data_IF_201633487547
#
_entry.id   IF_201633487547
#
_cell.length_a   1.000
_cell.length_b   1.000
_cell.length_c   1.000
_cell.angle_alpha   90.00
_cell.angle_beta   90.00
_cell.angle_gamma   90.00
#
_symmetry.space_group_name_H-M   'P 1'
#
loop_
_entity.id
_entity.type
_entity.pdbx_description
1 polymer ?
#
# COMPACT_ATOMS: atom_id res chain seq x y z
N UNK A 1 13.17 -7.51 26.08
CA UNK A 1 13.04 -7.37 24.52
C UNK A 1 12.74 -8.64 24.01
N UNK A 2 11.28 -9.55 24.08
CA UNK A 2 11.20 -10.96 23.66
C UNK A 2 9.94 -10.40 22.65
N UNK A 3 9.52 -9.05 22.48
CA UNK A 3 8.39 -9.04 21.87
C UNK A 3 8.39 -8.32 20.38
N UNK A 4 9.27 -7.82 19.89
CA UNK A 4 10.36 -7.20 18.53
C UNK A 4 10.92 -8.51 17.81
N UNK A 5 11.38 -9.58 18.61
CA UNK A 5 11.70 -10.54 18.00
C UNK A 5 10.69 -11.50 17.23
N UNK A 6 9.79 -11.57 17.80
CA UNK A 6 8.20 -12.34 17.39
C UNK A 6 7.42 -11.99 16.33
N UNK A 7 7.77 -10.46 16.25
CA UNK A 7 7.12 -9.37 14.94
C UNK A 7 8.18 -9.29 13.81
N UNK A 8 8.99 -10.36 14.11
CA UNK A 8 10.25 -10.41 12.77
C UNK A 8 9.85 -11.74 11.67
N UNK A 9 9.25 -11.74 10.13
CA UNK A 9 9.41 -12.76 9.57
C UNK A 9 10.56 -13.72 9.20
N UNK A 10 10.38 -14.61 9.03
CA UNK A 10 12.28 -15.22 9.01
C UNK A 10 12.71 -14.78 7.89
N UNK A 11 12.62 -13.92 6.77
CA UNK A 11 13.57 -13.17 6.07
C UNK A 11 14.16 -11.64 6.16
N UNK A 12 13.67 -11.43 7.28
CA UNK A 12 13.55 -9.88 7.86
C UNK A 12 14.95 -9.42 7.51
N UNK A 13 15.73 -9.87 7.50
CA UNK A 13 17.35 -9.10 7.00
C UNK A 13 17.24 -8.93 5.13
N UNK A 14 16.40 -9.74 5.00
CA UNK A 14 16.63 -9.52 3.29
C UNK A 14 15.29 -8.34 3.17
N UNK A 15 14.53 -8.72 3.44
CA UNK A 15 13.28 -7.70 3.57
C UNK A 15 13.31 -6.38 3.82
N UNK A 16 14.54 -5.80 5.26
CA UNK A 16 14.98 -4.85 5.08
C UNK A 16 16.25 -4.22 4.49
N UNK A 17 17.05 -5.23 4.00
CA UNK A 17 17.83 -4.83 2.86
C UNK A 17 17.09 -4.27 1.60
N UNK A 18 15.78 -4.62 0.84
CA UNK A 18 15.20 -4.32 -0.55
C UNK A 18 14.15 -3.27 0.64
N UNK A 19 13.59 -2.51 1.70
CA UNK A 19 13.51 -1.45 1.94
C UNK A 19 14.55 -0.40 1.80
N UNK A 20 14.83 -0.60 2.02
CA UNK A 20 16.55 0.01 1.90
C UNK A 20 17.01 0.44 0.57
N UNK A 21 16.92 -0.46 -0.41
CA UNK A 21 17.05 -0.10 -1.63
C UNK A 21 15.73 0.72 -2.47
N UNK A 22 14.70 0.35 -1.61
CA UNK A 22 13.49 1.28 -2.15
C UNK A 22 13.82 3.24 -2.16
N UNK A 23 14.77 3.22 -1.24
CA UNK A 23 15.05 4.73 -0.91
C UNK A 23 13.87 5.60 -0.74
N UNK A 24 12.70 5.15 0.04
CA UNK A 24 11.48 5.55 0.41
C UNK A 24 11.26 6.32 1.93
N UNK A 25 11.74 5.51 2.54
CA UNK A 25 11.57 5.69 4.32
C UNK A 25 11.69 7.13 4.65
N UNK A 26 12.79 8.13 3.98
CA UNK A 26 12.88 9.66 4.26
C UNK A 26 13.01 10.30 3.30
N UNK A 27 12.60 9.98 2.48
CA UNK A 27 11.86 10.79 1.19
C UNK A 27 10.47 11.58 1.54
N UNK A 28 10.27 12.75 0.65
CA UNK A 28 8.98 13.77 0.85
C UNK A 28 8.16 12.91 0.58
N UNK A 29 6.89 13.39 0.80
CA UNK A 29 5.61 13.24 0.14
C UNK A 29 5.45 13.22 -0.73
N UNK A 30 5.11 12.15 -2.19
CA UNK A 30 4.75 12.51 -3.34
C UNK A 30 3.16 12.16 -3.80
N UNK A 31 2.35 13.44 -3.90
CA UNK A 31 0.86 13.28 -4.38
C UNK A 31 0.39 12.10 -5.17
N UNK A 32 1.04 11.40 -6.03
CA UNK A 32 0.94 10.22 -6.41
C UNK A 32 0.31 9.03 -4.91
N UNK A 33 1.22 8.81 -4.28
CA UNK A 33 1.08 7.85 -3.00
C UNK A 33 -0.68 8.74 -1.83
N UNK A 34 -0.50 9.97 -1.78
CA UNK A 34 -1.66 10.52 -1.44
C UNK A 34 -3.36 10.54 -2.29
N UNK A 35 -2.82 10.36 -3.21
CA UNK A 35 -4.03 10.12 -4.37
C UNK A 35 -4.43 8.43 -4.43
N UNK A 36 -3.16 7.78 -3.95
CA UNK A 36 -3.58 6.02 -4.13
C UNK A 36 -4.53 5.51 -2.97
N UNK A 37 -3.84 6.67 -1.55
CA UNK A 37 -4.62 6.24 -0.30
C UNK A 37 -6.00 6.59 -0.17
N UNK A 38 -6.22 7.65 -1.05
CA UNK A 38 -7.53 8.67 -1.25
C UNK A 38 -8.43 7.37 -1.80
N UNK A 39 -8.01 7.16 -2.90
CA UNK A 39 -8.98 6.01 -4.03
C UNK A 39 -9.36 5.08 -3.02
N UNK A 40 -8.28 4.56 -2.36
CA UNK A 40 -8.59 3.31 -1.91
C UNK A 40 -9.16 3.39 -0.51
N UNK A 41 -9.35 4.79 0.08
CA UNK A 41 -10.58 4.99 1.19
C UNK A 41 -11.78 5.33 0.30
N UNK A 42 -11.80 5.99 -0.52
CA UNK A 42 -13.28 6.20 -1.17
C UNK A 42 -13.85 5.00 -1.84
N UNK A 43 -13.23 4.31 -2.58
CA UNK A 43 -13.86 3.05 -3.40
C UNK A 43 -14.19 2.18 -2.03
N UNK A 44 -13.88 1.83 -0.71
CA UNK A 44 -14.30 0.83 0.04
C UNK A 44 -14.92 1.93 0.73
N UNK A 45 -15.22 2.67 0.57
CA UNK A 45 -15.79 3.96 1.82
C UNK A 45 -15.79 3.88 3.41
N UNK A 46 -13.97 3.90 3.61
CA UNK A 46 -13.52 3.87 4.84
C UNK A 46 -13.03 5.31 4.91
N UNK A 47 -12.74 6.17 6.34
CA UNK A 47 -12.76 6.90 6.70
C UNK A 47 -11.05 7.19 6.28
N UNK A 48 -10.16 6.11 6.55
CA UNK A 48 -9.38 6.11 6.98
C UNK A 48 -8.12 5.14 6.00
N UNK A 49 -6.88 5.45 5.12
CA UNK A 49 -6.18 4.93 4.61
C UNK A 49 -4.82 5.23 4.75
N UNK A 50 -3.75 4.73 5.00
CA UNK A 50 -2.20 4.52 5.05
C UNK A 50 -1.79 3.68 3.95
N UNK A 51 0.00 4.30 3.45
CA UNK A 51 0.66 3.48 2.95
C UNK A 51 1.72 3.79 4.14
N UNK A 52 1.97 2.17 4.44
CA UNK A 52 2.84 2.47 5.72
C UNK A 52 3.94 1.77 5.59
N UNK A 53 5.57 1.95 5.80
CA UNK A 53 6.80 1.20 5.34
C UNK A 53 7.12 0.59 7.22
N UNK A 54 7.75 -0.28 6.66
CA UNK A 54 7.32 -1.40 8.07
C UNK A 54 9.45 -1.21 7.80
N UNK A 55 10.24 -0.26 9.10
CA UNK A 55 11.78 -0.70 9.32
C UNK A 55 11.68 -1.62 11.09
N UNK A 56 13.11 -1.59 10.89
CA UNK A 56 13.06 -2.37 12.26
C UNK A 56 12.67 -2.77 13.57
N UNK A 57 12.03 -1.37 13.85
CA UNK A 57 11.54 -1.19 15.35
C UNK A 57 10.69 -0.25 15.09
N UNK A 58 10.61 0.11 13.61
CA UNK A 58 9.15 1.26 13.96
C UNK A 58 8.41 0.93 12.44
N UNK A 59 7.36 2.15 12.47
CA UNK A 59 6.58 2.52 11.06
C UNK A 59 6.54 3.39 10.94
N UNK A 60 7.12 3.80 9.62
CA UNK A 60 6.78 5.05 8.86
C UNK A 60 5.79 5.08 7.81
N UNK A 61 5.03 6.50 7.95
CA UNK A 61 3.59 6.43 7.15
C UNK A 61 4.44 7.49 5.77
N UNK A 62 4.17 7.45 4.65
CA UNK A 62 4.22 7.70 3.42
C UNK A 62 3.45 8.48 2.55
N UNK A 63 2.23 8.07 2.97
CA UNK A 63 0.48 8.72 2.67
C UNK A 63 -0.22 8.90 3.84
N UNK A 64 -1.14 9.33 3.73
CA UNK A 64 -2.21 9.05 4.64
C UNK A 64 -3.65 9.80 4.13
N UNK A 65 -4.93 9.65 4.54
CA UNK A 65 -6.33 9.87 3.88
C UNK A 65 -6.57 9.60 5.31
N UNK A 66 -7.47 11.05 5.28
CA UNK A 66 -8.89 10.98 6.44
C UNK A 66 -8.22 11.57 7.80
N UNK A 67 -6.85 11.32 8.06
CA UNK A 67 -6.08 11.92 8.88
C UNK A 67 -5.01 12.89 8.84
N UNK A 68 -4.02 13.52 9.49
CA UNK A 68 -2.94 13.84 9.28
C UNK A 68 -1.50 12.94 9.49
N UNK A 69 -0.72 13.39 8.43
CA UNK A 69 0.44 12.13 8.73
C UNK A 69 1.11 11.88 10.20
N UNK A 70 0.76 10.79 10.94
CA UNK A 70 1.49 10.45 12.08
C UNK A 70 2.97 10.52 11.94
N UNK A 71 3.40 10.60 13.55
CA UNK A 71 4.81 10.39 12.90
C UNK A 71 4.81 8.88 13.45
N UNK A 72 6.38 8.90 12.98
CA UNK A 72 6.74 7.47 13.22
C UNK A 72 6.13 6.64 14.26
N UNK A 73 5.52 5.35 14.52
CA UNK A 73 4.95 4.94 15.56
C UNK A 73 6.06 3.05 15.94
N UNK A 74 5.46 2.51 17.18
CA UNK A 74 6.65 1.22 17.40
C UNK A 74 6.03 0.14 16.68
N UNK A 75 7.16 -0.60 16.09
CA UNK A 75 6.13 -1.77 14.75
C UNK A 75 5.30 -2.46 15.77
N UNK A 76 5.57 -2.48 16.90
CA UNK A 76 4.60 -3.93 17.85
C UNK A 76 3.02 -2.97 17.84
N UNK A 77 2.62 -1.74 18.43
CA UNK A 77 1.57 -1.38 18.18
C UNK A 77 0.93 -0.96 17.49
N UNK A 78 1.47 -1.79 16.13
CA UNK A 78 0.47 -1.45 14.81
C UNK A 78 0.12 -2.57 14.08
N UNK A 79 -1.46 -2.88 13.59
CA UNK A 79 -1.71 -3.86 13.02
C UNK A 79 -1.41 -3.81 11.98
N UNK A 80 -0.32 -2.92 11.27
CA UNK A 80 0.43 -2.94 9.82
C UNK A 80 1.63 -4.03 9.92
N UNK A 81 2.03 -4.36 10.99
CA UNK A 81 2.91 -5.56 11.61
C UNK A 81 2.41 -6.79 11.04
N UNK A 82 1.48 -6.88 11.39
CA UNK A 82 0.91 -8.30 11.02
C UNK A 82 0.65 -8.94 9.94
N UNK A 83 0.24 -7.65 8.60
CA UNK A 83 0.74 -7.81 7.33
C UNK A 83 1.89 -8.04 6.71
N UNK A 84 3.00 -7.23 7.59
CA UNK A 84 4.69 -7.46 6.87
C UNK A 84 4.94 -8.82 7.16
N UNK A 85 4.27 -9.13 8.77
CA UNK A 85 4.63 -10.95 9.52
C UNK A 85 4.19 -11.74 8.77
N UNK A 86 2.85 -11.61 8.37
CA UNK A 86 2.23 -12.56 7.70
C UNK A 86 2.41 -12.78 5.77
N UNK A 87 3.50 -11.65 5.63
CA UNK A 87 3.01 -11.25 4.48
C UNK A 87 1.92 -11.92 3.29
N UNK A 88 0.60 -11.84 4.00
CA UNK A 88 -0.80 -11.64 3.23
C UNK A 88 -1.78 -10.22 3.53
N UNK A 89 -2.99 -10.23 2.93
CA UNK A 89 -3.69 -9.89 3.44
C UNK A 89 -4.39 -9.91 4.92
N UNK A 90 -4.44 -9.26 6.01
CA UNK A 90 -5.12 -8.87 7.37
C UNK A 90 -5.85 -8.45 7.41
N UNK A 91 -7.49 -8.69 8.08
CA UNK A 91 -8.72 -8.43 8.21
C UNK A 91 -9.02 -8.40 9.28
N UNK A 92 -9.57 -7.71 10.12
CA UNK A 92 -10.30 -7.65 11.62
C UNK A 92 -11.21 -6.74 11.47
N UNK A 93 -12.76 -7.63 10.93
CA UNK A 93 -14.05 -6.99 10.44
C UNK A 93 -14.21 -6.43 11.83
N UNK A 94 -13.72 -6.89 13.39
CA UNK A 94 -14.60 -6.18 14.19
C UNK A 94 -13.58 -6.30 15.54
N UNK A 95 -12.50 -5.57 15.52
CA UNK A 95 -11.26 -5.60 16.98
C UNK A 95 -12.02 -5.67 18.18
N UNK A 96 -12.96 -5.25 18.27
CA UNK A 96 -13.71 -5.41 19.70
C UNK A 96 -14.18 -6.76 19.74
N UNK A 97 -14.39 -7.76 19.11
CA UNK A 97 -14.54 -9.27 19.29
C UNK A 97 -13.81 -10.21 18.47
N UNK A 98 -12.25 -9.59 18.46
CA UNK A 98 -11.25 -10.59 18.39
C UNK A 98 -10.56 -10.59 19.38
N UNK A 99 -9.94 -11.99 19.63
CA UNK A 99 -9.28 -12.75 20.46
C UNK A 99 -8.20 -11.99 20.44
N UNK A 100 -7.48 -11.16 21.14
CA UNK A 100 -5.95 -10.87 20.68
C UNK A 100 -5.01 -12.05 21.33
N UNK A 101 -4.11 -12.23 20.58
CA UNK A 101 -2.98 -13.00 20.60
C UNK A 101 -1.74 -12.54 21.43
N UNK A 102 -0.91 -12.86 22.38
CA UNK A 102 0.37 -12.08 22.75
C UNK A 102 1.41 -11.09 21.58
N UNK A 103 1.42 -11.33 19.96
CA UNK A 103 2.09 -10.99 18.60
C UNK A 103 0.96 -9.17 18.42
N UNK A 104 -0.33 -9.87 18.54
CA UNK A 104 -1.32 -8.99 18.05
C UNK A 104 -2.05 -7.92 19.06
N UNK A 105 -1.93 -8.33 20.36
CA UNK A 105 -2.84 -8.13 21.69
C UNK A 105 -2.69 -6.36 21.42
N UNK A 106 -1.08 -6.16 21.81
CA UNK A 106 -0.63 -4.46 21.70
C UNK A 106 -1.26 -3.59 20.91
N UNK A 107 -1.43 -4.28 19.51
CA UNK A 107 -1.84 -3.24 18.65
C UNK A 107 -3.28 -3.13 18.39
N UNK A 108 -3.60 -4.10 18.77
CA UNK A 108 -5.72 -4.47 18.79
C UNK A 108 -5.93 -3.23 19.47
N UNK A 109 -5.20 -3.76 20.88
CA UNK A 109 -5.51 -2.52 22.03
C UNK A 109 -5.01 -0.83 21.84
N UNK A 110 -4.32 -0.99 20.62
CA UNK A 110 -4.21 0.51 20.61
C UNK A 110 -4.89 1.21 19.53
N UNK A 111 -5.42 0.14 18.66
CA UNK A 111 -5.82 0.60 17.11
C UNK A 111 -7.81 0.60 18.30
N UNK A 112 -8.07 0.05 19.26
CA UNK A 112 -9.25 0.44 19.94
C UNK A 112 -9.11 1.47 20.49
N UNK A 113 -8.10 1.69 21.39
CA UNK A 113 -7.77 3.04 22.03
C UNK A 113 -7.68 4.60 21.02
N UNK A 114 -7.48 4.56 20.05
CA UNK A 114 -7.80 4.74 18.81
C UNK A 114 -9.62 5.09 17.68
N UNK A 115 -10.23 4.24 18.83
CA UNK A 115 -11.74 4.47 18.11
C UNK A 115 -11.59 3.17 16.70
N UNK A 116 -10.46 2.81 16.51
CA UNK A 116 -10.94 2.09 15.54
C UNK A 116 -11.07 0.34 15.37
N UNK A 117 -12.06 0.16 14.95
CA UNK A 117 -12.87 -1.25 14.95
C UNK A 117 -12.72 -1.81 14.09
N UNK A 118 -12.50 -1.76 12.43
CA UNK A 118 -12.50 -2.34 11.67
C UNK A 118 -11.25 -1.84 11.28
N UNK A 119 -10.47 -3.07 10.62
CA UNK A 119 -9.03 -2.86 10.19
C UNK A 119 -8.45 -3.90 8.86
N UNK A 120 -8.11 -3.25 7.46
CA UNK A 120 -7.64 -4.16 6.90
C UNK A 120 -6.78 -3.68 5.84
N UNK A 121 -5.61 -4.84 5.83
CA UNK A 121 -4.34 -4.53 5.09
C UNK A 121 -3.39 -5.25 3.91
N UNK A 122 -3.32 -4.88 3.28
CA UNK A 122 -2.31 -5.37 1.98
C UNK A 122 -0.86 -5.16 1.70
N UNK A 123 -0.08 -6.23 1.67
CA UNK A 123 1.41 -6.20 2.04
C UNK A 123 1.94 -5.24 0.64
N UNK A 124 2.64 -4.64 0.92
CA UNK A 124 3.16 -3.99 -0.49
C UNK A 124 5.02 -4.91 -0.59
N UNK A 125 4.69 -5.49 -1.82
CA UNK A 125 5.60 -6.59 -1.76
C UNK A 125 6.62 -6.27 -2.77
N UNK A 126 8.09 -6.50 -2.50
CA UNK A 126 8.96 -6.65 -3.90
C UNK A 126 8.87 -7.53 -4.81
N UNK A 127 9.56 -7.84 -6.09
CA UNK A 127 9.23 -8.82 -6.88
C UNK A 127 10.29 -9.79 -6.44
N UNK A 128 11.16 -9.42 -5.05
CA UNK A 128 11.53 -10.90 -4.31
C UNK A 128 10.91 -11.09 -3.66
N UNK A 129 9.62 -11.48 -3.43
CA UNK A 129 8.15 -11.58 -2.49
C UNK A 129 8.58 -10.76 -1.27
N UNK A 130 9.71 -10.19 -1.14
CA UNK A 130 9.74 -9.14 0.55
C UNK A 130 8.39 -8.35 0.71
N UNK A 131 7.24 -8.19 1.82
CA UNK A 131 7.05 -6.95 2.26
C UNK A 131 7.45 -6.12 2.91
N UNK A 132 7.86 -5.21 1.91
CA UNK A 132 8.22 -3.73 2.66
C UNK A 132 7.47 -2.77 3.54
N UNK A 133 5.97 -3.36 3.06
CA UNK A 133 5.03 -2.08 3.97
C UNK A 133 3.71 -2.44 3.84
N UNK A 134 2.90 -1.73 4.02
CA UNK A 134 1.56 -2.41 3.59
C UNK A 134 0.47 -0.96 3.05
N UNK A 135 -0.22 -1.51 2.07
CA UNK A 135 -1.81 -0.37 2.43
C UNK A 135 -2.87 -0.97 3.27
N UNK A 136 -3.13 0.36 4.04
CA UNK A 136 -4.57 -0.39 4.54
C UNK A 136 -5.28 0.88 5.00
N UNK A 137 -6.31 -0.04 5.46
CA UNK A 137 -7.67 0.83 6.11
C UNK A 137 -8.05 0.94 6.85
N UNK A 138 -8.79 1.72 7.36
CA UNK A 138 -9.03 1.36 9.08
C UNK A 138 -10.61 2.50 8.90
N UNK A 139 -11.48 1.58 9.98
CA UNK A 139 -12.83 2.02 10.13
C UNK A 139 -13.86 2.05 11.68
N UNK A 140 -14.18 3.11 11.90
CA UNK A 140 -14.64 3.16 13.49
C UNK A 140 -15.76 2.36 13.70
N UNK A 141 -16.54 1.45 12.88
CA UNK A 141 -17.29 0.14 12.93
C UNK A 141 -17.13 -0.75 12.11
N UNK A 142 -17.69 -1.84 12.84
CA UNK A 142 -17.80 -2.84 12.43
C UNK A 142 -18.05 -3.01 10.93
N UNK A 143 -17.66 -4.33 10.02
CA UNK A 143 -17.35 -4.14 8.36
C UNK A 143 -17.44 -5.65 7.75
N UNK A 144 -17.64 -6.06 7.30
CA UNK A 144 -18.01 -7.24 6.34
C UNK A 144 -16.88 -7.11 5.02
N UNK A 145 -15.73 -7.70 5.17
CA UNK A 145 -14.67 -6.98 3.73
C UNK A 145 -14.78 -8.53 2.82
N UNK A 146 -15.42 -8.61 1.79
CA UNK A 146 -15.37 -10.05 0.72
C UNK A 146 -13.81 -9.97 0.25
N UNK A 147 -14.08 -11.11 -0.11
CA UNK A 147 -12.39 -12.00 -0.52
C UNK A 147 -12.26 -10.92 -2.05
N UNK A 148 -13.54 -10.22 -3.12
CA UNK A 148 -13.40 -9.76 -4.15
C UNK A 148 -12.62 -8.28 -3.69
N UNK A 149 -13.09 -7.96 -2.76
CA UNK A 149 -12.73 -6.46 -1.92
C UNK A 149 -11.12 -6.57 -1.37
N UNK A 150 -11.01 -7.89 -0.92
CA UNK A 150 -9.43 -8.09 -0.81
C UNK A 150 -9.00 -7.86 -2.31
N UNK A 151 -9.17 -8.67 -3.01
CA UNK A 151 -8.38 -9.25 -4.24
C UNK A 151 -8.33 -7.49 -4.39
N UNK A 152 -8.85 -6.42 -4.78
CA UNK A 152 -9.08 -5.11 -5.76
C UNK A 152 -8.10 -4.35 -4.22
N UNK A 153 -7.63 -4.75 -3.15
CA UNK A 153 -7.29 -4.08 -2.07
C UNK A 153 -5.43 -4.54 -2.34
N UNK A 154 -5.43 -5.63 -3.09
CA UNK A 154 -4.02 -6.34 -3.24
C UNK A 154 -3.32 -6.18 -4.20
N UNK A 155 -4.38 -5.84 -5.56
CA UNK A 155 -3.75 -5.22 -6.71
C UNK A 155 -3.48 -3.99 -6.32
N UNK A 156 -4.38 -2.60 -5.82
CA UNK A 156 -3.64 -1.51 -5.01
C UNK A 156 -2.44 -1.22 -4.80
N UNK A 157 -2.25 -2.45 -3.48
CA UNK A 157 -1.08 -2.35 -3.01
C UNK A 157 -0.19 -2.99 -3.81
N UNK A 158 -0.08 -3.99 -4.78
CA UNK A 158 0.80 -4.23 -5.96
C UNK A 158 1.20 -2.82 -6.79
N UNK A 159 0.18 -1.97 -6.85
CA UNK A 159 0.66 -0.56 -7.52
C UNK A 159 1.40 0.15 -6.80
N UNK A 160 1.17 0.40 -5.72
CA UNK A 160 1.94 1.16 -5.01
C UNK A 160 3.42 0.26 -4.79
N UNK A 161 2.97 -1.16 -4.69
CA UNK A 161 4.78 -1.26 -4.17
C UNK A 161 5.42 -1.28 -5.95
N UNK A 162 5.04 -1.58 -7.19
CA UNK A 162 5.57 -1.16 -8.10
C UNK A 162 5.90 0.36 -8.78
N UNK A 163 4.83 1.47 -8.28
CA UNK A 163 5.88 2.54 -8.23
C UNK A 163 6.95 2.99 -7.30
N UNK A 164 7.06 2.33 -6.52
CA UNK A 164 8.14 2.91 -5.35
C UNK A 164 9.20 1.96 -6.02
N UNK A 165 9.40 0.99 -6.38
CA UNK A 165 10.20 0.47 -7.36
C UNK A 165 10.20 1.00 -8.54
N UNK A 166 9.38 1.81 -10.07
CA UNK A 166 9.60 2.49 -10.69
C UNK A 166 10.62 3.68 -10.14
N UNK A 167 9.88 4.71 -9.33
CA UNK A 167 10.65 5.61 -8.49
C UNK A 167 11.99 5.21 -8.01
N UNK A 168 12.69 4.09 -7.70
CA UNK A 168 13.83 3.63 -7.03
C UNK A 168 15.13 3.80 -8.48
N UNK A 169 13.96 3.09 -9.31
CA UNK A 169 14.95 2.51 -10.79
C UNK A 169 14.86 4.12 -11.33
N UNK A 170 14.26 5.57 -11.70
CA UNK A 170 14.49 6.70 -12.13
C UNK A 170 15.52 7.54 -11.24
N UNK A 171 15.34 7.09 -9.47
CA UNK A 171 16.48 7.98 -9.00
C UNK A 171 18.00 7.72 -9.41
N UNK A 172 18.26 6.52 -9.30
CA UNK A 172 19.45 5.86 -9.75
C UNK A 172 19.59 5.89 -10.89
N UNK A 173 18.95 6.27 -11.88
CA UNK A 173 19.28 6.57 -13.15
C UNK A 173 19.73 7.69 -13.85
N UNK A 174 20.81 8.19 -14.24
CA UNK A 174 21.85 9.46 -14.55
C UNK A 174 20.90 9.97 -15.88
N UNK A 175 20.84 11.86 -15.09
CA UNK A 175 20.88 12.78 -16.75
C UNK A 175 18.89 12.27 -16.89
N UNK A 176 18.59 11.05 -17.45
CA UNK A 176 16.80 11.43 -17.30
C UNK A 176 16.18 10.80 -16.44
N UNK A 177 16.39 10.24 -15.70
CA UNK A 177 15.58 9.76 -14.50
C UNK A 177 14.47 10.19 -14.03
N UNK A 178 15.11 11.65 -13.09
CA UNK A 178 14.16 12.57 -12.94
C UNK A 178 12.69 13.09 -13.70
N UNK A 179 13.24 13.07 -14.64
CA UNK A 179 11.96 13.78 -15.88
C UNK A 179 11.13 12.51 -16.53
N UNK A 180 11.88 11.32 -16.28
CA UNK A 180 11.07 10.18 -16.79
C UNK A 180 10.08 9.69 -15.35
N UNK A 181 10.11 9.72 -13.93
CA UNK A 181 10.19 9.81 -13.25
C UNK A 181 8.42 10.65 -13.04
N UNK A 182 8.64 11.85 -13.18
CA UNK A 182 8.09 12.92 -13.79
C UNK A 182 6.69 12.62 -14.14
N UNK A 183 7.29 12.19 -15.74
CA UNK A 183 6.42 11.61 -16.68
C UNK A 183 5.52 10.63 -16.24
N UNK A 184 5.56 9.73 -15.82
CA UNK A 184 5.39 8.64 -15.07
C UNK A 184 4.47 8.75 -14.05
N UNK A 185 5.14 9.14 -13.22
CA UNK A 185 4.46 9.83 -12.04
C UNK A 185 2.91 10.92 -12.15
N UNK A 186 3.13 11.32 -13.39
CA UNK A 186 1.70 12.76 -13.81
C UNK A 186 0.87 11.40 -14.77
N UNK A 187 1.47 10.62 -15.35
CA UNK A 187 0.53 9.96 -16.13
C UNK A 187 -0.35 8.74 -15.18
N UNK A 188 -0.04 8.21 -14.24
CA UNK A 188 -0.26 7.29 -12.99
C UNK A 188 -1.84 8.27 -11.96
N UNK A 189 -0.90 9.47 -11.68
CA UNK A 189 -1.71 10.29 -11.45
C UNK A 189 -2.49 10.32 -12.06
N UNK A 190 -2.53 10.97 -13.12
CA UNK A 190 -4.22 11.43 -13.92
C UNK A 190 -5.40 10.06 -14.18
N UNK A 191 -4.28 9.00 -14.27
CA UNK A 191 -5.36 7.77 -14.49
C UNK A 191 -5.70 7.46 -13.14
N UNK A 192 -5.28 7.50 -11.85
CA UNK A 192 -5.90 7.37 -10.46
C UNK A 192 -6.49 8.81 -10.18
N UNK A 193 -6.94 10.02 -10.60
CA UNK A 193 -7.95 10.66 -10.67
C UNK A 193 -9.27 10.56 -11.39
N UNK A 194 -8.41 10.17 -12.75
CA UNK A 194 -9.81 9.37 -13.02
C UNK A 194 -10.94 8.75 -12.62
N UNK A 195 -10.08 7.76 -12.09
CA UNK A 195 -10.95 6.96 -11.29
C UNK A 195 -11.31 7.06 -9.93
N UNK A 196 -11.03 7.91 -9.35
CA UNK A 196 -11.34 8.57 -8.44
C UNK A 196 -12.36 9.97 -8.66
N UNK A 197 -12.67 10.33 -10.16
CA UNK A 197 -13.55 10.83 -10.09
C UNK A 197 -14.96 10.20 -10.75
N UNK A 198 -14.44 8.84 -11.55
CA UNK A 198 -15.41 8.03 -11.32
C UNK A 198 -16.38 7.41 -10.15
N UNK A 199 -15.15 7.30 -9.05
CA UNK A 199 -15.80 6.46 -7.69
C UNK A 199 -16.68 7.69 -7.39
N UNK A 200 -16.21 8.97 -7.41
CA UNK A 200 -17.40 9.99 -7.09
C UNK A 200 -18.59 9.89 -7.55
N UNK A 201 -18.88 9.68 -8.80
CA UNK A 201 -19.81 9.77 -9.78
C UNK A 201 -20.77 8.90 -9.03
N UNK A 202 -20.08 7.61 -8.91
CA UNK A 202 -21.07 6.36 -8.88
C UNK A 202 -21.88 6.27 -7.59
N UNK A 203 -21.12 7.01 -6.58
CA UNK A 203 -21.51 7.23 -5.40
C UNK A 203 -22.58 8.25 -5.58
N UNK A 204 -22.17 9.31 -5.95
CA UNK A 204 -23.19 9.77 -6.39
C UNK A 204 -24.74 10.06 -6.46
N UNK A 205 -24.85 8.82 -7.37
CA UNK A 205 -25.35 8.35 -8.50
C UNK A 205 -26.00 7.18 -8.09
N UNK A 206 -25.41 6.03 -7.27
CA UNK A 206 -26.38 5.08 -6.94
C UNK A 206 -26.33 5.17 -4.94
N UNK A 207 -25.74 6.32 -4.46
CA UNK A 207 -25.41 6.05 -2.71
C UNK A 207 -24.57 5.49 -2.38
N UNK A 208 -24.23 5.18 -1.35
CA UNK A 208 -23.58 4.23 -0.23
C UNK A 208 -23.23 2.63 -1.25
N UNK A 209 -21.76 2.67 -1.82
CA UNK A 209 -21.44 1.59 -2.79
C UNK A 209 -20.94 0.79 -1.49
N UNK A 210 -20.86 0.40 -0.58
CA UNK A 210 -20.87 -0.32 0.99
C UNK A 210 -21.77 -1.18 1.30
N UNK A 211 -21.66 -2.68 0.88
CA UNK A 211 -20.36 -3.40 0.60
C UNK A 211 -20.16 -3.22 -1.33
N UNK A 212 -19.10 -3.01 -1.76
CA UNK A 212 -18.61 -2.51 -2.80
C UNK A 212 -19.41 -3.36 -4.02
N UNK A 213 -20.53 -3.13 -4.74
CA UNK A 213 -21.24 -4.24 -6.42
C UNK A 213 -19.72 -4.62 -7.05
N UNK A 214 -19.83 -6.01 -7.44
CA UNK A 214 -18.79 -6.53 -7.89
C UNK A 214 -18.67 -6.11 -9.53
N UNK A 215 -19.41 -5.46 -10.30
CA UNK A 215 -19.27 -4.89 -11.39
C UNK A 215 -17.86 -3.50 -11.57
N UNK A 216 -18.73 -2.90 -9.98
CA UNK A 216 -17.72 -2.01 -9.80
C UNK A 216 -16.32 -2.14 -9.58
N UNK A 217 -16.05 -3.29 -8.68
CA UNK A 217 -14.94 -4.38 -8.49
C UNK A 217 -13.79 -4.64 -9.58
N UNK A 218 -14.74 -5.57 -10.48
CA UNK A 218 -14.06 -5.72 -12.04
C UNK A 218 -14.02 -4.73 -12.54
N UNK A 219 -14.68 -3.45 -12.98
CA UNK A 219 -14.21 -2.31 -13.59
C UNK A 219 -12.83 -1.34 -12.56
N UNK A 220 -12.66 -1.54 -11.48
CA UNK A 220 -11.87 -1.35 -11.03
C UNK A 220 -10.64 -1.99 -11.22
N UNK A 221 -10.50 -3.53 -11.13
CA UNK A 221 -9.41 -4.65 -11.38
C UNK A 221 -9.16 -4.12 -12.51
N UNK A 222 -9.55 -3.85 -13.37
CA UNK A 222 -9.24 -3.73 -14.99
C UNK A 222 -8.61 -2.64 -15.25
N UNK A 223 -8.94 -1.36 -14.87
CA UNK A 223 -8.43 -0.16 -14.43
C UNK A 223 -7.27 -0.11 -14.12
N UNK A 224 -6.75 -0.90 -12.81
CA UNK A 224 -5.56 -0.99 -11.91
C UNK A 224 -4.42 -2.01 -12.99
N UNK A 225 -5.08 -2.74 -13.73
CA UNK A 225 -4.27 -3.56 -14.04
C UNK A 225 -3.72 -2.28 -15.79
N UNK A 226 -4.49 -1.66 -16.47
CA UNK A 226 -3.98 -0.34 -17.57
C UNK A 226 -3.27 0.37 -16.82
N UNK A 227 -2.99 0.59 -15.30
CA UNK A 227 -1.91 1.27 -14.19
C UNK A 227 -1.06 0.57 -14.39
N UNK A 228 -0.81 -0.48 -13.94
CA UNK A 228 0.02 -1.66 -13.64
C UNK A 228 1.41 -1.71 -14.71
N UNK A 229 0.51 -1.90 -16.11
CA UNK A 229 0.90 -2.13 -17.22
C UNK A 229 1.47 -0.87 -18.23
N UNK A 230 0.92 0.29 -17.42
CA UNK A 230 1.82 2.00 -17.65
C UNK A 230 3.33 2.23 -16.89
N UNK A 231 2.96 1.66 -15.76
CA UNK A 231 4.26 1.62 -14.67
C UNK A 231 5.57 0.56 -15.41
N UNK A 232 5.11 -0.70 -16.11
CA UNK A 232 6.09 -1.75 -16.47
C UNK A 232 6.55 -0.93 -17.42
N UNK A 233 5.88 -0.38 -18.39
CA UNK A 233 6.22 0.11 -19.58
C UNK A 233 7.29 1.38 -19.46
N UNK A 234 6.83 1.99 -18.33
CA UNK A 234 7.92 3.13 -17.62
C UNK A 234 9.83 2.43 -16.87
N UNK A 235 9.44 1.39 -16.92
CA UNK A 235 10.59 0.35 -16.11
C UNK A 235 11.34 0.10 -16.99
N UNK A 236 10.55 -0.21 -18.21
CA UNK A 236 11.18 -0.90 -20.02
C UNK A 236 11.77 -0.08 -20.64
N UNK A 237 11.13 1.23 -20.41
CA UNK A 237 12.07 2.09 -21.42
C UNK A 237 13.24 2.73 -20.07
N UNK A 238 13.41 2.74 -18.67
CA UNK A 238 14.81 2.75 -18.51
C UNK A 238 15.46 1.72 -18.62
N UNK A 239 15.24 0.38 -18.75
CA UNK A 239 16.06 -1.00 -19.19
C UNK A 239 16.56 -0.66 -20.79
N UNK A 240 15.87 -0.21 -21.64
CA UNK A 240 16.23 -0.13 -23.16
C UNK A 240 17.02 1.32 -23.31
N UNK A 241 16.51 2.76 -22.30
CA UNK A 241 17.42 3.62 -22.79
C UNK A 241 18.67 3.85 -21.97
N UNK A 242 19.08 2.90 -21.05
CA UNK A 242 20.06 3.21 -19.84
C UNK A 242 20.70 1.59 -19.84
N UNK A 243 21.83 1.53 -20.31
CA UNK A 243 22.59 0.66 -20.15
C UNK A 243 23.42 0.82 -19.22
N UNK A 244 22.29 0.17 -17.77
CA UNK A 244 22.82 -0.25 -16.51
C UNK A 244 21.97 -1.59 -16.16
N UNK A 245 23.11 -2.28 -15.82
CA UNK A 245 22.18 -3.86 -15.25
C UNK A 245 21.36 -3.58 -14.11
N UNK A 246 21.16 -2.53 -13.12
CA UNK A 246 20.63 -2.63 -11.56
C UNK A 246 19.16 -2.67 -11.78
N UNK A 247 18.06 -2.45 -12.75
CA UNK A 247 16.69 -2.53 -12.57
C UNK A 247 16.15 -3.87 -13.11
N UNK A 248 17.17 -4.99 -13.84
CA UNK A 248 16.73 -5.88 -14.85
C UNK A 248 15.61 -6.80 -13.67
N UNK A 249 15.59 -7.04 -12.81
CA UNK A 249 15.24 -8.63 -11.59
C UNK A 249 13.73 -8.03 -10.88
N UNK A 250 14.09 -6.79 -11.05
CA UNK A 250 12.72 -6.58 -10.01
C UNK A 250 11.30 -5.83 -10.27
N UNK A 251 11.18 -6.27 -12.05
CA UNK A 251 10.24 -5.70 -12.49
C UNK A 251 9.48 -6.60 -13.45
N UNK A 252 10.49 -7.63 -13.98
CA UNK A 252 9.94 -8.74 -14.94
C UNK A 252 9.19 -10.04 -14.60
N UNK A 253 8.90 -9.94 -13.09
CA UNK A 253 8.38 -11.18 -12.15
C UNK A 253 7.20 -10.91 -11.54
N UNK A 254 6.22 -9.21 -11.77
CA UNK A 254 4.69 -9.10 -11.81
C UNK A 254 3.87 -9.60 -13.08
#
# INVERSE_FOLDING_TARGET
MPILADLSPANETERLYALRQADILHSLQEEVFNELVALSARLFGLPISYIALLDTDRIHYKASYGLPLPPPAPRQDVLCAQVVLHNRVVLYNDLTTTAPTPIDGPAIANALAHQARFYVGAPLRTAAEHAIGTLCLVGPSSRTFSEQEQQVLEQLATVVAQLIVLRQCCLHTRALGAAHWQRVRDLVRDEIHSLSTLMRYLVQRYGALVPVPEDVLHLMERRLWDVQLLIEEGANYLKDSVLSPSCAPELSNY
#
